data_IF_049734073133
#
_entry.id   IF_049734073133
#
_cell.length_a   1.000
_cell.length_b   1.000
_cell.length_c   1.000
_cell.angle_alpha   90.00
_cell.angle_beta   90.00
_cell.angle_gamma   90.00
#
_symmetry.space_group_name_H-M   'P 1'
#
loop_
_entity.id
_entity.type
_entity.pdbx_description
1 polymer ?
#
# COMPACT_ATOMS: atom_id res chain seq x y z
N UNK A 1 -9.20 -7.08 22.31
CA UNK A 1 -7.62 -6.96 21.36
C UNK A 1 -8.42 -6.42 20.21
N UNK A 2 -8.37 -4.82 20.06
CA UNK A 2 -9.08 -4.63 18.98
C UNK A 2 -7.67 -4.73 17.70
N UNK A 3 -8.37 -5.43 16.91
CA UNK A 3 -7.77 -5.96 15.54
C UNK A 3 -7.24 -4.63 14.64
N UNK A 4 -5.95 -4.48 14.41
CA UNK A 4 -5.07 -3.04 13.88
C UNK A 4 -6.31 -3.79 12.47
N UNK A 5 -6.70 -1.84 12.15
CA UNK A 5 -7.56 -1.38 11.02
C UNK A 5 -6.49 -1.31 9.76
N UNK A 6 -5.87 -1.95 8.63
CA UNK A 6 -5.03 -1.60 7.86
C UNK A 6 -5.53 -1.71 6.42
N UNK A 7 -5.15 -0.67 5.55
CA UNK A 7 -5.75 -0.47 4.02
C UNK A 7 -4.58 -0.66 3.23
N UNK A 8 -4.64 -1.53 2.03
CA UNK A 8 -4.13 -1.99 1.10
C UNK A 8 -3.94 -0.90 0.45
N UNK A 9 -3.62 -0.29 -0.42
CA UNK A 9 -3.18 0.62 -1.81
C UNK A 9 -2.87 -0.56 -2.72
N UNK A 10 -3.70 -0.76 -4.03
CA UNK A 10 -3.10 -2.34 -5.14
C UNK A 10 -3.82 -2.10 -5.89
N UNK A 11 -3.79 -2.76 -7.05
CA UNK A 11 -4.79 -2.62 -8.75
C UNK A 11 -5.92 -3.51 -8.22
N UNK A 12 -6.94 -2.24 -8.80
CA UNK A 12 -8.44 -2.80 -8.60
C UNK A 12 -9.03 -4.21 -9.11
N UNK A 13 -9.41 -4.88 -8.48
CA UNK A 13 -8.96 -6.29 -8.68
C UNK A 13 -10.76 -6.32 -9.45
N UNK A 14 -11.60 -5.59 -9.81
CA UNK A 14 -13.10 -5.70 -10.10
C UNK A 14 -13.08 -5.06 -11.76
N UNK A 15 -12.21 -4.15 -11.81
CA UNK A 15 -12.36 -3.24 -13.22
C UNK A 15 -10.61 -4.07 -13.92
N UNK A 16 -10.18 -4.94 -13.27
CA UNK A 16 -8.85 -5.36 -14.01
C UNK A 16 -7.50 -4.69 -15.07
N UNK A 17 -7.97 -3.17 -14.59
CA UNK A 17 -6.82 -2.42 -14.97
C UNK A 17 -5.90 -2.67 -15.26
N UNK A 18 -4.68 -3.10 -16.45
CA UNK A 18 -3.36 -3.05 -16.02
C UNK A 18 -2.36 -2.59 -15.06
N UNK A 19 -1.20 -3.33 -14.48
CA UNK A 19 -0.55 -2.33 -13.76
C UNK A 19 0.47 -1.64 -14.46
N UNK A 20 0.49 -0.33 -13.72
CA UNK A 20 1.58 1.01 -14.16
C UNK A 20 2.19 0.94 -13.80
N UNK A 21 3.10 -0.52 -12.80
CA UNK A 21 4.16 -0.42 -12.65
C UNK A 21 5.04 -1.85 -13.05
N UNK A 22 5.87 -1.61 -13.60
CA UNK A 22 6.41 -2.50 -14.25
C UNK A 22 7.56 -4.21 -13.32
N UNK A 23 6.63 -5.31 -13.41
CA UNK A 23 6.66 -6.28 -12.19
C UNK A 23 7.51 -6.68 -12.16
N UNK A 24 8.88 -6.63 -13.06
CA UNK A 24 9.87 -6.99 -13.22
C UNK A 24 10.73 -5.84 -11.58
N UNK A 25 10.26 -4.83 -11.00
CA UNK A 25 10.66 -4.05 -10.45
C UNK A 25 10.35 -4.37 -9.08
N UNK A 26 9.33 -4.97 -8.88
CA UNK A 26 8.86 -5.86 -7.38
C UNK A 26 9.45 -7.11 -7.16
N UNK A 27 10.25 -7.86 -8.22
CA UNK A 27 10.94 -8.54 -7.93
C UNK A 27 12.91 -8.48 -7.47
N UNK A 28 13.68 -9.00 -6.43
CA UNK A 28 14.70 -8.77 -5.96
C UNK A 28 15.61 -9.52 -6.40
N UNK A 29 17.07 -9.34 -6.46
CA UNK A 29 18.28 -9.39 -7.28
C UNK A 29 18.53 -11.28 -7.84
N UNK A 30 17.49 -12.06 -6.81
CA UNK A 30 17.11 -13.50 -7.16
C UNK A 30 15.78 -13.53 -7.49
N UNK A 31 15.13 -12.62 -8.32
CA UNK A 31 13.71 -12.90 -8.88
C UNK A 31 12.54 -13.34 -7.57
N UNK A 32 12.60 -13.02 -6.61
CA UNK A 32 11.44 -13.16 -5.77
C UNK A 32 10.77 -12.13 -5.80
N UNK A 33 9.09 -11.95 -5.28
CA UNK A 33 8.46 -11.43 -5.56
C UNK A 33 8.10 -11.17 -3.83
N UNK A 34 7.69 -10.06 -3.37
CA UNK A 34 6.93 -9.54 -2.17
C UNK A 34 5.43 -10.19 -2.06
N UNK A 35 5.73 -10.52 -1.20
CA UNK A 35 4.05 -11.53 -0.44
C UNK A 35 3.98 -11.06 0.97
N UNK A 36 2.76 -10.17 0.89
CA UNK A 36 2.47 -9.75 2.64
C UNK A 36 0.70 -9.92 2.21
N UNK A 37 0.79 -10.73 3.67
CA UNK A 37 -0.94 -10.53 3.78
C UNK A 37 -1.01 -10.11 5.56
N UNK A 38 -1.73 -9.28 6.08
CA UNK A 38 -2.37 -8.82 7.48
C UNK A 38 -3.45 -9.99 7.51
N UNK A 39 -3.30 -10.59 8.14
CA UNK A 39 -4.44 -11.93 8.52
C UNK A 39 -6.21 -11.16 8.97
N UNK A 40 -6.08 -10.11 9.62
CA UNK A 40 -7.49 -9.62 9.95
C UNK A 40 -7.57 -8.24 9.57
N UNK A 41 -8.51 -7.50 9.37
CA UNK A 41 -9.22 -6.22 9.15
C UNK A 41 -8.42 -5.53 8.34
N UNK A 42 -7.65 -6.09 6.81
CA UNK A 42 -7.49 -4.93 5.82
C UNK A 42 -8.14 -5.08 4.66
N UNK A 43 -8.15 -3.67 4.37
CA UNK A 43 -9.29 -3.59 3.37
C UNK A 43 -8.37 -3.02 2.22
N UNK A 44 -8.43 -3.29 0.94
CA UNK A 44 -7.82 -3.09 -0.28
C UNK A 44 -8.80 -2.88 -1.50
N UNK A 45 -8.02 -1.93 -2.47
CA UNK A 45 -8.27 -1.22 -3.43
C UNK A 45 -9.49 -1.91 -3.97
N UNK A 46 -10.79 -1.35 -4.14
CA UNK A 46 -12.10 -2.14 -4.77
C UNK A 46 -12.72 -2.76 -4.00
N UNK A 47 -12.54 -2.61 -2.88
CA UNK A 47 -13.57 -3.19 -1.72
C UNK A 47 -14.68 -1.96 -1.65
N UNK A 48 -14.55 -0.48 -1.70
CA UNK A 48 -15.64 0.35 -1.67
C UNK A 48 -16.12 0.85 -3.01
N UNK A 49 -17.14 1.22 -2.89
CA UNK A 49 -17.57 1.67 -4.15
C UNK A 49 -18.06 3.30 -3.80
N UNK A 50 -17.76 3.58 -2.38
CA UNK A 50 -18.18 5.07 -2.27
C UNK A 50 -17.04 5.50 -2.33
N UNK A 51 -16.63 7.01 -2.42
CA UNK A 51 -15.59 7.85 -2.15
C UNK A 51 -15.85 8.29 -0.55
N UNK A 52 -16.81 8.52 0.02
CA UNK A 52 -16.74 8.89 1.12
C UNK A 52 -16.26 7.13 2.02
N UNK A 53 -16.59 6.03 1.41
CA UNK A 53 -16.33 4.99 2.74
C UNK A 53 -14.70 4.93 2.25
N UNK A 54 -14.20 5.31 1.43
CA UNK A 54 -12.56 5.31 0.90
C UNK A 54 -12.06 5.75 1.85
N UNK A 55 -12.15 7.08 2.04
CA UNK A 55 -12.04 8.46 2.43
C UNK A 55 -11.65 7.86 4.15
N UNK A 56 -13.35 7.84 4.57
CA UNK A 56 -13.23 6.94 6.34
C UNK A 56 -12.58 5.99 6.39
N UNK A 57 -12.15 5.01 5.42
CA UNK A 57 -11.08 3.80 5.83
C UNK A 57 -10.27 4.25 6.28
N UNK A 58 -9.60 4.98 4.87
CA UNK A 58 -8.15 5.58 5.04
C UNK A 58 -8.08 6.28 5.80
N UNK A 59 -9.06 7.03 6.82
CA UNK A 59 -8.61 8.16 8.00
C UNK A 59 -8.86 6.92 9.27
N UNK A 60 -9.68 5.73 9.13
CA UNK A 60 -9.39 5.13 10.21
C UNK A 60 -8.12 4.07 10.27
N UNK A 61 -7.57 3.73 8.86
CA UNK A 61 -6.44 2.76 9.20
C UNK A 61 -4.93 3.13 9.57
N UNK A 62 -5.03 2.39 10.55
CA UNK A 62 -3.40 2.65 11.36
C UNK A 62 -2.31 2.00 10.46
N UNK A 63 -2.28 1.76 9.62
CA UNK A 63 -1.50 1.25 8.61
C UNK A 63 -2.00 1.40 7.31
N UNK A 64 -1.32 1.92 5.98
CA UNK A 64 -1.82 2.33 4.44
C UNK A 64 -0.94 1.80 3.83
N UNK A 65 -0.74 1.03 3.04
CA UNK A 65 0.76 0.13 2.37
C UNK A 65 0.13 -0.19 1.38
N UNK A 66 1.18 -0.56 0.25
CA UNK A 66 1.40 -1.08 -1.01
C UNK A 66 2.24 -2.64 -1.29
N UNK A 67 2.24 -3.36 -2.20
CA UNK A 67 3.37 -3.75 -2.37
C UNK A 67 4.40 -3.86 -3.90
N UNK A 68 3.30 -2.15 -4.64
CA UNK A 68 3.94 -1.67 -5.49
C UNK A 68 3.50 -2.17 -6.68
N UNK A 69 2.21 -2.83 -7.11
CA UNK A 69 1.10 -3.16 -7.66
C UNK A 69 0.22 -1.98 -8.15
N UNK A 70 0.36 -1.22 -8.99
CA UNK A 70 -0.29 0.15 -8.73
C UNK A 70 -1.47 0.02 -10.54
N UNK A 71 -2.43 0.91 -10.54
CA UNK A 71 -3.26 1.15 -11.24
C UNK A 71 -3.52 2.47 -11.16
N UNK A 72 -4.63 3.10 -12.21
CA UNK A 72 -4.88 4.24 -11.99
C UNK A 72 -5.78 4.94 -11.01
N UNK A 73 -6.70 3.78 -10.55
CA UNK A 73 -7.53 3.62 -8.92
C UNK A 73 -6.74 3.83 -7.64
N UNK A 74 -5.60 2.95 -8.02
CA UNK A 74 -4.48 3.10 -6.17
C UNK A 74 -3.73 4.35 -6.54
N UNK A 75 -4.14 5.11 -7.42
CA UNK A 75 -3.57 6.48 -7.58
C UNK A 75 -4.57 8.11 -6.87
N UNK A 76 -5.79 7.53 -7.52
CA UNK A 76 -6.74 8.00 -6.46
C UNK A 76 -6.58 8.17 -5.04
N UNK A 77 -6.25 6.83 -4.71
CA UNK A 77 -6.64 5.95 -3.28
C UNK A 77 -5.15 6.91 -2.80
N UNK A 78 -4.15 6.93 -3.09
CA UNK A 78 -2.67 7.19 -2.64
C UNK A 78 -3.12 9.06 -2.83
N UNK A 79 -3.76 9.94 -3.29
CA UNK A 79 -4.21 11.01 -3.15
C UNK A 79 -4.90 11.41 -2.44
N UNK A 80 -5.92 10.53 -1.99
CA UNK A 80 -7.13 10.39 -0.98
C UNK A 80 -5.81 10.32 0.68
N UNK A 81 -5.01 9.39 0.73
CA UNK A 81 -4.11 9.06 2.08
C UNK A 81 -3.27 10.14 2.11
N UNK A 82 -2.75 10.78 1.34
CA UNK A 82 -1.53 11.88 1.05
C UNK A 82 -2.45 13.04 2.01
N UNK A 83 -3.40 13.24 1.57
CA UNK A 83 -4.44 14.46 1.58
C UNK A 83 -4.96 14.38 3.23
N UNK A 84 -4.93 13.36 3.82
CA UNK A 84 -5.21 12.93 5.24
C UNK A 84 -4.11 12.84 6.46
N UNK A 85 -2.79 13.04 5.56
CA UNK A 85 -1.53 12.92 6.14
C UNK A 85 -1.24 11.44 6.37
N UNK A 86 -1.58 10.45 5.79
CA UNK A 86 -1.45 8.85 5.81
C UNK A 86 0.59 9.06 5.60
N UNK A 87 1.21 8.32 5.75
CA UNK A 87 2.35 7.57 5.81
C UNK A 87 1.77 6.66 4.51
N UNK A 88 2.59 6.27 3.90
CA UNK A 88 2.37 4.63 2.93
C UNK A 88 3.65 4.49 2.88
N UNK A 89 3.23 3.15 3.10
CA UNK A 89 4.15 2.01 4.23
C UNK A 89 4.62 1.41 1.59
N UNK A 90 5.50 1.23 1.73
CA UNK A 90 5.92 0.85 0.33
C UNK A 90 6.46 -0.48 0.75
N UNK A 91 6.26 -1.92 0.32
CA UNK A 91 6.36 -3.03 1.07
C UNK A 91 7.09 -3.77 -0.21
N UNK A 92 8.67 -3.72 -0.08
CA UNK A 92 9.31 -4.64 -1.26
C UNK A 92 10.88 -4.92 -0.68
N UNK A 93 10.79 -6.34 -1.50
CA UNK A 93 12.36 -7.26 -1.56
C UNK A 93 13.07 -6.16 -2.42
N UNK A 94 12.59 -5.95 -3.46
CA UNK A 94 13.55 -4.72 -4.42
C UNK A 94 14.10 -3.15 -3.16
N UNK A 95 15.20 -3.60 -2.59
CA UNK A 95 15.82 -2.34 -2.18
C UNK A 95 16.05 -1.02 -2.88
N UNK A 96 16.13 -1.66 -4.10
CA UNK A 96 16.42 -0.32 -5.30
C UNK A 96 15.43 0.14 -5.91
N UNK A 97 14.23 -0.11 -5.41
CA UNK A 97 13.02 0.45 -5.60
C UNK A 97 13.39 2.06 -5.15
N UNK A 98 12.06 2.59 -5.56
CA UNK A 98 11.83 4.21 -5.47
C UNK A 98 10.32 4.71 -5.95
N UNK A 99 10.16 5.90 -5.44
CA UNK A 99 9.18 6.59 -6.26
C UNK A 99 8.58 6.58 -7.28
N UNK A 100 9.94 6.63 -8.60
CA UNK A 100 9.48 6.86 -9.69
C UNK A 100 9.36 5.41 -10.31
N UNK A 101 10.08 5.02 -10.07
CA UNK A 101 9.91 3.16 -10.26
C UNK A 101 8.48 2.63 -10.17
N UNK A 102 7.66 3.57 -8.99
CA UNK A 102 6.23 3.38 -8.87
C UNK A 102 5.40 4.09 -9.93
N UNK A 103 6.22 5.43 -10.76
CA UNK A 103 5.42 6.54 -11.23
C UNK A 103 4.77 7.27 -9.97
N UNK A 104 5.10 7.24 -8.89
CA UNK A 104 4.44 8.36 -8.19
C UNK A 104 5.55 10.08 -8.01
N UNK A 105 4.16 10.43 -8.91
CA UNK A 105 4.98 11.87 -9.08
C UNK A 105 4.18 13.01 -7.87
N UNK A 106 3.55 12.78 -7.19
CA UNK A 106 2.68 13.44 -5.94
C UNK A 106 3.59 13.84 -5.00
N UNK A 107 3.12 15.39 -5.16
CA UNK A 107 4.46 15.78 -4.33
C UNK A 107 4.15 16.19 -2.94
N UNK A 108 4.54 15.70 -2.12
CA UNK A 108 4.28 15.61 -0.97
C UNK A 108 3.47 14.59 -0.13
N UNK A 109 3.72 13.52 -0.56
CA UNK A 109 3.55 11.68 -0.33
C UNK A 109 4.44 11.47 0.41
N UNK A 110 4.50 11.35 1.53
CA UNK A 110 5.33 11.00 2.36
C UNK A 110 4.75 8.99 1.90
N UNK A 111 6.36 8.57 1.82
CA UNK A 111 6.79 6.79 1.10
C UNK A 111 7.58 6.63 2.20
N UNK A 112 7.52 5.38 2.76
CA UNK A 112 8.55 4.86 3.48
C UNK A 112 8.82 3.22 2.82
N UNK A 113 9.68 3.22 2.39
CA UNK A 113 10.18 1.83 2.07
C UNK A 113 10.45 0.67 2.43
N UNK A 114 9.86 -0.47 3.12
CA UNK A 114 10.32 -1.12 4.01
C UNK A 114 10.47 -2.68 2.95
N UNK A 115 11.07 -3.54 3.34
CA UNK A 115 11.21 -5.16 3.32
C UNK A 115 10.00 -5.74 3.66
N UNK A 116 9.84 -7.05 3.86
CA UNK A 116 8.67 -7.76 4.31
C UNK A 116 8.84 -7.39 6.09
N UNK A 117 10.21 -8.42 6.54
CA UNK A 117 10.91 -8.42 7.70
C UNK A 117 10.34 -7.08 8.85
N UNK A 118 10.91 -5.68 7.86
CA UNK A 118 10.85 -4.77 8.50
C UNK A 118 9.01 -4.32 8.58
N UNK A 119 8.62 -4.35 7.68
CA UNK A 119 6.65 -4.78 7.69
C UNK A 119 6.13 -4.90 8.81
N UNK A 120 6.34 -6.65 9.17
CA UNK A 120 6.09 -7.03 10.05
C UNK A 120 6.37 -6.80 11.46
N UNK A 121 6.88 -6.43 11.85
CA UNK A 121 7.77 -5.62 12.86
C UNK A 121 7.08 -4.12 13.02
N UNK A 122 6.41 -3.44 12.01
CA UNK A 122 5.61 -2.48 12.21
C UNK A 122 4.51 -2.72 12.47
N UNK A 123 3.84 -3.80 12.05
CA UNK A 123 2.14 -4.28 12.22
C UNK A 123 2.12 -4.48 13.78
N UNK A 124 3.50 -4.95 14.06
CA UNK A 124 3.12 -5.84 15.40
C UNK A 124 3.38 -4.61 16.46
N UNK A 125 4.15 -3.88 16.31
CA UNK A 125 4.21 -2.58 17.50
C UNK A 125 3.04 -2.08 17.43
N UNK A 126 2.01 -1.82 16.21
CA UNK A 126 1.02 -1.22 15.82
C UNK A 126 -0.04 -2.01 17.00
N UNK A 127 0.04 -3.48 17.35
CA UNK A 127 -0.93 -4.10 17.98
C UNK A 127 -0.82 -4.14 19.21
N UNK A 128 0.58 -3.66 19.33
CA UNK A 128 0.78 -3.59 20.75
C UNK A 128 -0.06 -2.27 21.62
N UNK A 129 -0.34 -1.20 21.14
CA UNK A 129 -0.73 0.22 21.44
C UNK A 129 -1.71 -0.11 21.43
#
# INVERSE_FOLDING_TARGET
MSTVFSYRITTNPIINSPSLVNPALLEDDEGKVTAVSIATNCIQTGMYNSLEDIKQALQTAKIVFTIGDLDEWSYLELGIASSLGKTIYVVSQNKKLSAEDLKIYIKGIDLVFLDTDAFIELVESVYEE
#
